data_IF_554344223900
#
_entry.id   IF_554344223900
#
_cell.length_a   1.000
_cell.length_b   1.000
_cell.length_c   1.000
_cell.angle_alpha   90.00
_cell.angle_beta   90.00
_cell.angle_gamma   90.00
#
_symmetry.space_group_name_H-M   'P 1'
#
loop_
_entity.id
_entity.type
_entity.pdbx_description
1 polymer ?
#
# COMPACT_ATOMS: atom_id res chain seq x y z
N UNK A 1 -21.55 10.81 10.58
CA UNK A 1 -20.50 10.01 10.63
C UNK A 1 -19.37 10.46 10.69
N UNK A 2 -18.24 10.46 12.34
CA UNK A 2 -17.78 10.98 12.54
C UNK A 2 -16.10 10.09 12.03
N UNK A 3 -15.45 10.39 11.12
CA UNK A 3 -14.43 9.99 10.17
C UNK A 3 -13.22 10.06 11.55
N UNK A 4 -13.06 8.64 12.72
CA UNK A 4 -12.34 8.84 13.41
C UNK A 4 -10.99 8.71 13.30
N UNK A 5 -9.77 9.93 13.39
CA UNK A 5 -9.11 10.29 13.07
C UNK A 5 -8.06 8.61 13.42
N UNK A 6 -7.45 8.83 12.14
CA UNK A 6 -6.46 7.56 12.18
C UNK A 6 -5.23 8.02 13.38
N UNK A 7 -5.92 6.92 14.65
CA UNK A 7 -4.34 7.71 15.55
C UNK A 7 -3.18 7.31 15.13
N UNK A 8 -2.70 7.90 14.44
CA UNK A 8 -0.98 8.10 14.46
C UNK A 8 -0.17 7.54 15.57
N UNK A 9 -0.38 5.81 15.18
CA UNK A 9 0.74 5.40 16.32
C UNK A 9 2.41 5.76 16.08
N UNK A 10 2.83 6.17 17.09
CA UNK A 10 4.05 6.86 17.36
C UNK A 10 4.87 6.46 16.33
N UNK A 11 5.40 6.58 15.39
CA UNK A 11 6.34 6.78 14.48
C UNK A 11 7.68 7.27 14.64
N UNK A 12 7.91 6.08 16.33
CA UNK A 12 9.24 6.77 17.02
C UNK A 12 10.13 5.95 16.61
N UNK A 13 10.90 6.60 15.40
CA UNK A 13 12.39 5.98 15.66
C UNK A 13 13.19 4.74 14.63
N UNK A 14 12.44 4.57 13.14
CA UNK A 14 12.69 4.01 12.04
C UNK A 14 13.19 5.20 11.05
N UNK A 15 14.58 4.87 10.70
CA UNK A 15 15.29 5.69 9.73
C UNK A 15 15.04 4.85 8.11
N UNK A 16 13.84 4.63 7.89
CA UNK A 16 13.57 4.36 6.48
C UNK A 16 12.07 4.33 6.07
N UNK A 17 11.68 3.69 5.08
CA UNK A 17 10.78 3.90 4.03
C UNK A 17 9.24 3.80 4.95
N UNK A 18 7.74 4.20 5.11
CA UNK A 18 7.29 3.45 6.05
C UNK A 18 6.79 1.54 5.66
N UNK A 19 7.25 1.66 4.11
CA UNK A 19 6.24 0.25 3.46
C UNK A 19 7.65 -0.82 4.30
N UNK A 20 8.64 -0.09 4.62
CA UNK A 20 9.97 -1.76 5.16
C UNK A 20 9.18 -2.43 6.44
N UNK A 21 8.07 -1.60 6.88
CA UNK A 21 7.75 -2.17 8.25
C UNK A 21 6.19 -3.23 7.46
N UNK A 22 6.49 -3.64 6.16
CA UNK A 22 5.36 -4.40 5.43
C UNK A 22 5.88 -5.95 6.07
N UNK A 23 4.71 -6.58 6.65
CA UNK A 23 5.05 -8.21 6.82
C UNK A 23 4.79 -8.79 6.27
N UNK A 24 4.34 -8.43 4.66
CA UNK A 24 3.98 -9.36 3.55
C UNK A 24 3.17 -10.33 4.10
N UNK A 25 2.36 -10.79 4.68
CA UNK A 25 1.24 -11.34 5.24
C UNK A 25 0.04 -11.39 4.32
N UNK A 26 -0.38 -10.58 2.91
CA UNK A 26 -0.95 -10.64 2.10
C UNK A 26 -3.04 -10.69 3.09
N UNK A 27 -2.69 -10.26 3.54
CA UNK A 27 -4.39 -9.78 4.54
C UNK A 27 -4.43 -9.04 3.41
N UNK A 28 -4.23 -7.79 2.86
CA UNK A 28 -4.60 -6.81 2.19
C UNK A 28 -4.99 -7.02 0.85
N UNK A 29 -4.14 -8.48 0.08
CA UNK A 29 -4.70 -9.14 -1.03
C UNK A 29 -6.10 -9.53 -1.39
N UNK A 30 -6.39 -10.07 0.07
CA UNK A 30 -7.79 -10.83 -0.25
C UNK A 30 -9.13 -10.05 -0.07
N UNK A 31 -9.08 -8.60 0.34
CA UNK A 31 -10.24 -7.39 0.39
C UNK A 31 -9.41 -6.54 -0.55
N UNK A 32 -8.67 -6.52 -1.71
CA UNK A 32 -8.73 -5.71 -2.55
C UNK A 32 -9.49 -6.06 -4.08
N UNK A 33 -9.87 -5.30 -3.57
CA UNK A 33 -11.18 -4.89 -5.34
C UNK A 33 -10.71 -5.04 -6.70
N UNK A 34 -9.61 -4.35 -6.68
CA UNK A 34 -8.95 -4.26 -8.21
C UNK A 34 -8.37 -5.84 -8.20
N UNK A 35 -7.61 -6.56 -7.09
CA UNK A 35 -7.37 -7.97 -7.06
C UNK A 35 -8.27 -8.96 -7.70
N UNK A 36 -9.27 -8.71 -6.78
CA UNK A 36 -10.77 -9.34 -7.58
C UNK A 36 -11.00 -9.43 -8.78
N UNK A 37 -10.89 -8.64 -9.70
CA UNK A 37 -10.90 -8.34 -10.95
C UNK A 37 -9.62 -8.79 -11.57
N UNK A 38 -8.78 -8.56 -11.59
CA UNK A 38 -7.74 -8.53 -12.20
C UNK A 38 -6.61 -9.97 -12.07
N UNK A 39 -6.87 -10.09 -10.91
CA UNK A 39 -5.57 -11.25 -10.50
C UNK A 39 -4.42 -10.76 -10.00
N UNK A 40 -4.03 -9.60 -10.18
CA UNK A 40 -2.66 -9.38 -10.56
C UNK A 40 -1.97 -9.25 -8.78
N UNK A 41 -1.09 -9.37 -8.66
CA UNK A 41 -0.46 -9.20 -7.42
C UNK A 41 0.21 -7.83 -6.91
N UNK A 42 0.46 -7.55 -8.50
CA UNK A 42 1.33 -5.91 -8.39
C UNK A 42 0.41 -5.01 -8.39
N UNK A 43 -1.05 -5.01 -8.30
CA UNK A 43 -2.12 -3.91 -8.09
C UNK A 43 -2.52 -3.75 -6.72
N UNK A 44 -2.18 -5.10 -6.05
CA UNK A 44 -2.70 -4.97 -4.58
C UNK A 44 -1.89 -4.15 -3.21
N UNK A 45 -2.13 -4.09 -2.52
CA UNK A 45 -1.24 -2.91 -1.95
C UNK A 45 0.09 -3.61 -1.34
N UNK A 46 0.03 -4.90 -0.91
CA UNK A 46 1.27 -5.99 -0.75
C UNK A 46 2.58 -5.42 -1.91
N UNK A 47 2.13 -6.03 -3.20
CA UNK A 47 2.67 -5.60 -4.44
C UNK A 47 2.91 -4.09 -4.68
N UNK A 48 2.12 -3.33 -4.62
CA UNK A 48 2.80 -2.09 -4.35
C UNK A 48 3.77 -1.37 -3.12
N UNK A 49 3.41 -2.27 -1.77
CA UNK A 49 4.33 -1.72 -0.90
C UNK A 49 6.12 -2.36 -1.57
N UNK A 50 6.05 -3.54 -2.18
CA UNK A 50 7.62 -3.73 -2.94
C UNK A 50 7.60 -2.94 -3.91
N UNK A 51 6.76 -2.69 -4.65
CA UNK A 51 7.35 -1.61 -5.64
C UNK A 51 7.77 -0.37 -5.55
N UNK A 52 7.26 0.20 -4.45
CA UNK A 52 8.29 1.54 -3.66
C UNK A 52 9.17 1.68 -3.38
N UNK A 53 9.65 0.01 -2.59
CA UNK A 53 11.21 -0.43 -2.47
C UNK A 53 12.04 -0.48 -3.10
N UNK A 54 11.60 -0.79 -4.23
CA UNK A 54 11.96 -1.57 -5.48
C UNK A 54 12.93 0.33 -6.11
N UNK A 55 14.20 -0.30 -6.95
CA UNK A 55 14.84 0.41 -7.74
C UNK A 55 14.21 0.93 -8.94
N UNK A 56 12.79 0.40 -9.37
CA UNK A 56 11.96 1.11 -10.41
C UNK A 56 11.40 1.91 -9.85
N UNK A 57 11.38 2.67 -8.67
CA UNK A 57 10.52 3.91 -7.73
C UNK A 57 10.64 4.75 -8.59
N UNK A 58 12.73 4.56 -8.65
CA UNK A 58 13.79 5.81 -8.90
C UNK A 58 13.39 6.33 -10.58
N UNK A 59 12.85 5.25 -11.29
CA UNK A 59 12.75 5.16 -12.80
C UNK A 59 11.08 4.48 -13.34
N UNK A 60 10.39 5.53 -12.95
CA UNK A 60 8.71 4.92 -12.96
C UNK A 60 8.70 4.84 -14.37
N UNK A 61 8.56 3.29 -15.03
CA UNK A 61 7.88 3.32 -16.17
C UNK A 61 6.48 3.82 -16.45
N UNK A 62 6.06 3.42 -17.53
CA UNK A 62 4.18 3.04 -17.96
C UNK A 62 3.51 2.22 -17.21
N UNK A 63 4.20 1.21 -17.29
CA UNK A 63 3.82 0.06 -16.56
C UNK A 63 4.18 0.09 -14.61
N UNK A 64 4.83 0.96 -14.60
CA UNK A 64 4.83 1.23 -12.74
C UNK A 64 3.72 2.27 -12.47
N UNK A 65 3.45 3.36 -13.72
CA UNK A 65 2.67 3.97 -13.37
C UNK A 65 1.05 3.85 -12.94
N UNK A 66 0.76 2.71 -14.37
CA UNK A 66 -0.07 2.32 -14.56
C UNK A 66 -0.87 1.09 -13.66
N UNK A 67 0.04 0.51 -12.69
CA UNK A 67 0.01 -0.20 -11.80
C UNK A 67 -0.62 0.63 -10.28
N UNK A 68 -0.06 1.38 -9.90
CA UNK A 68 -0.46 2.45 -9.02
C UNK A 68 -1.60 3.44 -9.20
N UNK A 69 -1.80 3.68 -10.93
CA UNK A 69 -3.15 4.34 -10.77
C UNK A 69 -4.54 3.40 -10.89
N UNK A 70 -3.99 2.07 -10.80
CA UNK A 70 -5.06 1.20 -10.29
C UNK A 70 -5.70 1.35 -9.12
N UNK A 71 -4.96 1.70 -8.32
CA UNK A 71 -5.23 1.95 -6.98
C UNK A 71 -6.65 2.80 -6.65
N UNK A 72 -7.76 2.54 -5.96
CA UNK A 72 -9.20 3.11 -5.47
C UNK A 72 -9.17 4.01 -4.52
N UNK A 73 -7.90 3.71 -3.65
CA UNK A 73 -7.46 4.50 -2.49
C UNK A 73 -8.77 4.00 -1.26
N UNK A 74 -9.16 2.75 -1.41
CA UNK A 74 -10.63 2.53 -0.72
C UNK A 74 -10.35 2.36 0.80
N UNK A 75 -9.40 1.98 1.49
CA UNK A 75 -8.55 1.81 2.56
C UNK A 75 -8.82 0.49 2.98
N UNK A 76 -9.57 -0.75 2.01
CA UNK A 76 -9.70 -1.88 2.42
C UNK A 76 -8.39 -2.73 3.46
N UNK A 77 -7.69 -2.34 3.05
CA UNK A 77 -6.01 -2.60 2.78
C UNK A 77 -5.76 -2.35 4.35
N UNK A 78 -6.00 -0.87 4.69
CA UNK A 78 -5.37 -0.14 5.78
C UNK A 78 -6.07 -1.38 7.48
N UNK A 79 -7.53 -1.06 6.62
CA UNK A 79 -8.44 -1.89 8.18
C UNK A 79 -7.90 -3.37 8.35
N UNK A 80 -7.25 -3.48 7.58
CA UNK A 80 -6.88 -5.15 8.14
C UNK A 80 -5.16 -5.37 8.30
N UNK A 81 -4.83 -4.49 8.04
CA UNK A 81 -3.47 -4.17 7.87
C UNK A 81 -3.06 -4.31 9.49
N UNK A 82 -2.39 -5.81 9.66
CA UNK A 82 -2.11 -6.12 11.53
C UNK A 82 -0.47 -5.52 12.38
N UNK A 83 -0.06 -4.89 11.03
CA UNK A 83 0.61 -3.82 11.39
C UNK A 83 0.23 -1.92 11.43
N UNK A 84 -1.17 -1.91 10.72
CA UNK A 84 -1.32 -0.66 11.04
C UNK A 84 -0.85 0.59 10.14
N UNK A 85 -0.44 0.10 9.05
CA UNK A 85 0.34 0.67 7.94
C UNK A 85 -0.18 1.99 7.68
N UNK A 86 -0.31 3.22 6.96
CA UNK A 86 -1.17 3.66 6.09
C UNK A 86 -0.61 3.89 4.90
N UNK A 87 -1.52 2.77 4.19
CA UNK A 87 -1.35 2.15 2.88
C UNK A 87 -1.25 3.21 1.86
N UNK A 88 -2.74 3.84 2.09
CA UNK A 88 -2.90 4.63 0.94
C UNK A 88 -2.58 5.95 0.92
N UNK A 89 -2.06 6.52 1.96
CA UNK A 89 -0.70 7.45 2.24
C UNK A 89 0.67 6.98 1.12
N UNK A 90 1.29 5.79 1.32
CA UNK A 90 2.27 5.68 1.06
C UNK A 90 1.66 5.35 -0.62
N UNK A 91 0.69 4.81 -1.30
CA UNK A 91 0.64 4.52 -2.39
C UNK A 91 0.09 5.77 -3.58
N UNK A 92 -0.64 6.78 -2.53
CA UNK A 92 -1.40 8.18 -3.26
C UNK A 92 0.58 8.77 -3.39
N UNK A 93 1.57 8.57 -3.12
CA UNK A 93 2.85 9.68 -2.89
C UNK A 93 4.08 8.77 -3.83
N UNK A 94 3.51 7.49 -4.23
CA UNK A 94 4.55 6.53 -5.12
C UNK A 94 4.34 7.10 -6.51
#
# INVERSE_FOLDING_TARGET
MERKPLKTGKMEDVSGHPAENCAKCGACTVVCPVYRVDGRESTTARGKMHLVLSPLAAHASKVFENVFSQCLLCGSCEQVCPRQLPITDIISKA
#
